data_IF_416594664458
#
_entry.id   IF_416594664458
#
_cell.length_a   1.000
_cell.length_b   1.000
_cell.length_c   1.000
_cell.angle_alpha   90.00
_cell.angle_beta   90.00
_cell.angle_gamma   90.00
#
_symmetry.space_group_name_H-M   'P 1'
#
loop_
_entity.id
_entity.type
_entity.pdbx_description
1 polymer ?
#
# COMPACT_ATOMS: atom_id res chain seq x y z
N UNK A 1 -9.17 -2.17 -7.17
CA UNK A 1 -8.86 -0.85 -7.31
C UNK A 1 -7.10 -0.98 -7.75
N UNK A 2 -6.39 -1.28 -6.86
CA UNK A 2 -5.09 -1.73 -6.60
C UNK A 2 -4.51 -2.23 -7.97
N UNK A 3 -4.88 -3.37 -8.22
CA UNK A 3 -4.51 -4.00 -9.23
C UNK A 3 -4.92 -3.70 -10.43
N UNK A 4 -6.01 -2.78 -10.82
CA UNK A 4 -6.08 -1.79 -11.71
C UNK A 4 -5.07 -0.33 -12.14
N UNK A 5 -4.99 0.07 -10.93
CA UNK A 5 -3.89 1.04 -11.20
C UNK A 5 -2.72 0.72 -11.72
N UNK A 6 -1.59 -0.20 -10.50
CA UNK A 6 -0.33 -0.62 -11.12
C UNK A 6 -0.89 -2.39 -11.18
N UNK A 7 -1.19 -2.80 -12.40
CA UNK A 7 -0.87 -4.37 -12.81
C UNK A 7 0.28 -4.96 -12.12
N UNK A 8 1.41 -4.49 -12.11
CA UNK A 8 2.91 -5.13 -11.79
C UNK A 8 3.05 -5.21 -10.21
N UNK A 9 1.69 -4.50 -9.29
CA UNK A 9 2.14 -4.52 -7.79
C UNK A 9 1.51 -5.86 -7.35
N UNK A 10 2.64 -6.49 -6.62
CA UNK A 10 2.38 -7.30 -5.89
C UNK A 10 2.11 -7.57 -4.42
N UNK A 11 1.00 -7.90 -4.29
CA UNK A 11 0.21 -8.17 -2.61
C UNK A 11 0.81 -9.24 -2.27
N UNK A 12 1.70 -8.68 -0.89
CA UNK A 12 1.89 -9.70 -0.36
C UNK A 12 1.20 -9.74 1.73
N UNK A 13 0.92 -10.67 2.31
CA UNK A 13 1.06 -10.25 3.36
C UNK A 13 1.82 -10.39 4.64
N UNK A 14 2.05 -9.41 5.42
CA UNK A 14 2.90 -9.38 6.47
C UNK A 14 2.25 -9.42 7.55
N UNK A 15 3.20 -9.40 8.25
CA UNK A 15 3.13 -9.04 10.29
C UNK A 15 1.63 -9.97 10.82
N UNK A 16 1.96 -11.10 10.34
CA UNK A 16 0.60 -12.24 10.59
C UNK A 16 1.41 -12.47 12.16
N UNK A 17 0.44 -12.49 12.95
CA UNK A 17 0.44 -12.98 14.73
C UNK A 17 -1.17 -13.50 15.07
N UNK A 18 -0.76 -14.34 16.27
CA UNK A 18 -2.17 -14.89 16.81
C UNK A 18 -3.47 -13.84 17.06
N UNK A 19 -2.89 -12.78 16.90
CA UNK A 19 -4.20 -11.77 17.71
C UNK A 19 -4.73 -10.95 16.02
N UNK A 20 -4.02 -11.59 15.06
CA UNK A 20 -4.31 -10.74 13.83
C UNK A 20 -3.69 -12.59 12.22
N UNK A 21 -4.44 -13.13 12.47
CA UNK A 21 -4.00 -14.24 11.84
C UNK A 21 -4.35 -14.16 10.64
N UNK A 22 -5.27 -13.24 9.71
CA UNK A 22 -5.16 -12.57 8.36
C UNK A 22 -3.65 -11.78 8.28
N UNK A 23 -3.07 -11.21 8.90
CA UNK A 23 -1.81 -10.38 8.59
C UNK A 23 -2.41 -9.30 8.20
N UNK A 24 -1.14 -8.36 7.79
CA UNK A 24 -1.85 -6.73 6.94
C UNK A 24 -1.54 -7.06 5.39
N UNK A 25 -2.27 -7.00 4.30
CA UNK A 25 -1.66 -6.91 3.30
C UNK A 25 -0.93 -5.56 2.72
N UNK A 26 -0.09 -5.87 2.15
CA UNK A 26 0.94 -5.15 1.55
C UNK A 26 1.17 -5.01 0.23
N UNK A 27 1.30 -3.91 -0.37
CA UNK A 27 1.16 -3.59 -1.82
C UNK A 27 2.41 -3.16 -2.27
N UNK A 28 3.48 -3.84 -2.58
CA UNK A 28 4.85 -3.41 -3.34
C UNK A 28 4.70 -3.06 -4.98
N UNK A 29 5.48 -2.07 -5.61
CA UNK A 29 6.10 -2.13 -6.53
C UNK A 29 7.44 -1.18 -6.60
N UNK A 30 8.35 -1.89 -6.63
CA UNK A 30 10.15 -1.27 -6.67
C UNK A 30 10.13 -0.47 -5.35
N UNK A 31 9.23 -0.73 -4.31
CA UNK A 31 9.31 -0.33 -3.17
C UNK A 31 7.94 -0.44 -2.51
N UNK A 32 7.56 0.11 -1.65
CA UNK A 32 6.33 -0.28 -0.79
C UNK A 32 5.27 1.08 -1.36
N UNK A 33 4.17 0.52 -1.62
CA UNK A 33 3.27 1.52 -1.84
C UNK A 33 2.29 1.97 -1.10
N UNK A 34 1.48 0.73 -0.71
CA UNK A 34 0.25 1.35 0.39
C UNK A 34 0.51 -0.32 1.25
N UNK A 35 -0.29 -0.11 2.65
CA UNK A 35 -0.77 -1.09 3.11
C UNK A 35 -2.08 -1.12 3.74
N UNK A 36 -3.11 -2.27 4.02
CA UNK A 36 -4.40 -2.06 3.87
C UNK A 36 -4.46 -2.52 5.14
N UNK A 37 -4.91 -1.87 6.34
CA UNK A 37 -5.07 -2.49 7.63
C UNK A 37 -6.50 -2.54 8.18
N UNK A 38 -7.32 -3.27 8.08
CA UNK A 38 -9.29 -3.06 8.62
C UNK A 38 -9.06 -3.43 10.15
N UNK A 39 -9.79 -1.82 10.33
CA UNK A 39 -10.42 -2.18 11.68
C UNK A 39 -11.52 -2.39 11.69
N UNK A 40 -12.53 -2.24 13.02
CA UNK A 40 -13.56 -2.64 12.85
C UNK A 40 -14.84 -1.43 12.49
N UNK A 41 -14.59 -0.40 11.96
CA UNK A 41 -15.38 0.91 11.31
C UNK A 41 -14.53 1.50 10.26
N UNK A 42 -13.64 1.13 9.93
CA UNK A 42 -12.89 1.78 8.71
C UNK A 42 -11.64 0.99 7.95
N UNK A 43 -11.41 1.29 7.07
CA UNK A 43 -10.16 0.80 6.39
C UNK A 43 -8.81 1.62 6.36
N UNK A 44 -8.07 1.54 6.91
CA UNK A 44 -7.21 2.11 6.91
C UNK A 44 -5.92 2.00 5.58
N UNK A 45 -5.90 2.49 4.37
CA UNK A 45 -4.79 2.48 4.06
C UNK A 45 -3.71 3.19 4.03
N UNK A 46 -2.26 3.05 4.51
CA UNK A 46 -1.08 3.92 4.58
C UNK A 46 0.02 3.90 3.75
N UNK A 47 0.61 4.84 3.18
CA UNK A 47 1.50 4.97 1.75
C UNK A 47 2.82 5.64 2.83
N UNK A 48 3.43 4.69 2.38
CA UNK A 48 4.91 4.51 3.03
C UNK A 48 5.95 5.70 2.73
N UNK A 49 5.43 6.48 1.76
CA UNK A 49 6.24 7.67 0.97
C UNK A 49 4.94 8.71 0.28
N UNK A 50 4.01 8.62 1.37
CA UNK A 50 2.75 10.00 1.14
C UNK A 50 2.87 11.20 1.00
N UNK A 51 4.06 11.88 1.94
CA UNK A 51 4.48 12.66 1.88
C UNK A 51 4.76 13.33 0.64
N UNK A 52 5.75 12.79 -0.15
CA UNK A 52 6.13 13.27 -1.46
C UNK A 52 4.99 12.88 -2.56
N UNK A 53 3.95 12.88 -2.39
CA UNK A 53 2.87 12.00 -3.04
C UNK A 53 1.64 13.80 -3.22
N UNK A 54 1.89 14.25 -4.27
CA UNK A 54 0.35 15.36 -4.64
C UNK A 54 -1.18 14.22 -4.29
N UNK A 55 -1.43 15.16 -3.28
CA UNK A 55 -3.01 14.37 -2.99
C UNK A 55 -4.29 16.07 -3.59
N UNK A 56 -4.26 16.12 -5.10
CA UNK A 56 -5.27 17.17 -5.55
C UNK A 56 -6.75 17.14 -4.90
N UNK A 57 -7.15 15.51 -4.61
CA UNK A 57 -8.29 15.22 -3.96
C UNK A 57 -8.58 15.33 -2.76
N UNK A 58 -7.12 15.46 -1.60
CA UNK A 58 -7.09 15.91 -0.23
C UNK A 58 -8.34 14.38 0.34
N UNK A 59 -7.28 12.96 -0.45
CA UNK A 59 -7.95 11.64 0.06
C UNK A 59 -6.85 11.52 1.33
N UNK A 60 -5.64 11.81 1.31
CA UNK A 60 -5.09 11.72 2.95
C UNK A 60 -5.77 12.50 4.32
N UNK A 61 -6.14 12.22 5.25
CA UNK A 61 -7.02 12.36 6.41
C UNK A 61 -6.17 11.83 7.67
N UNK A 62 -5.34 11.45 7.49
CA UNK A 62 -4.77 10.53 8.71
C UNK A 62 -2.81 10.58 8.47
N UNK A 63 -2.27 10.52 9.28
CA UNK A 63 -0.92 10.73 9.44
C UNK A 63 -0.31 11.83 8.66
N UNK A 64 -1.47 12.92 8.90
CA UNK A 64 -0.36 14.25 8.17
C UNK A 64 0.91 14.79 8.45
N UNK A 65 0.99 14.68 9.75
CA UNK A 65 1.94 15.37 10.24
C UNK A 65 2.99 14.90 9.97
N UNK A 66 3.16 13.60 9.54
CA UNK A 66 4.61 12.27 9.07
C UNK A 66 5.39 12.97 8.19
N UNK A 67 6.31 13.23 8.12
CA UNK A 67 7.45 13.59 7.17
C UNK A 67 8.08 12.94 5.89
N UNK A 68 7.00 11.53 6.12
CA UNK A 68 7.00 10.09 4.89
C UNK A 68 5.85 9.92 4.31
N UNK A 69 5.45 9.26 5.54
CA UNK A 69 4.21 8.22 4.67
C UNK A 69 2.68 9.65 5.50
N UNK A 70 2.30 9.32 4.62
CA UNK A 70 0.52 9.78 5.18
C UNK A 70 -0.51 8.31 4.99
N UNK A 71 -1.93 8.67 5.17
CA UNK A 71 -2.75 7.09 5.36
C UNK A 71 -4.54 7.99 5.13
N UNK A 72 -5.32 7.21 4.54
CA UNK A 72 -6.42 7.64 4.20
C UNK A 72 -6.91 6.79 5.11
N UNK A 73 -7.93 6.81 6.10
CA UNK A 73 -8.84 6.01 7.02
C UNK A 73 -10.53 6.30 6.02
N UNK A 74 -10.75 5.24 5.57
CA UNK A 74 -12.01 5.02 5.06
C UNK A 74 -12.77 4.34 5.94
N UNK A 75 -13.96 4.70 6.44
CA UNK A 75 -15.29 5.02 6.92
C UNK A 75 -15.99 3.77 6.66
N UNK A 76 -16.77 2.95 7.13
CA UNK A 76 -17.87 2.19 6.42
C UNK A 76 -19.07 2.91 6.18
N UNK A 77 -19.31 2.86 4.87
CA UNK A 77 -20.16 3.61 4.09
C UNK A 77 -19.60 4.88 3.29
N UNK A 78 -18.32 5.14 3.30
CA UNK A 78 -17.65 6.53 2.74
C UNK A 78 -17.66 6.17 1.00
N UNK A 79 -17.86 7.37 0.72
CA UNK A 79 -17.61 6.77 -0.25
C UNK A 79 -15.85 6.94 -1.05
N UNK A 80 -15.50 5.85 -1.53
CA UNK A 80 -14.07 5.60 -2.09
C UNK A 80 -13.97 6.55 -3.37
N UNK A 81 -13.34 7.38 -3.55
CA UNK A 81 -12.98 7.96 -4.91
C UNK A 81 -11.90 7.59 -5.77
N UNK A 82 -12.28 6.02 -6.39
CA UNK A 82 -12.02 5.28 -7.11
C UNK A 82 -10.93 6.06 -8.44
N UNK A 83 -10.87 7.31 -8.78
CA UNK A 83 -10.11 7.80 -9.71
C UNK A 83 -8.70 8.32 -8.82
N UNK A 84 -9.00 9.09 -8.17
CA UNK A 84 -7.73 9.77 -7.16
C UNK A 84 -7.29 8.13 -6.46
N UNK A 85 -7.90 7.35 -5.96
CA UNK A 85 -7.10 6.57 -5.15
C UNK A 85 -5.92 5.69 -6.34
N UNK A 86 -6.52 5.51 -7.36
CA UNK A 86 -5.78 5.68 -8.76
C UNK A 86 -4.43 5.93 -9.03
N UNK A 87 -4.86 7.37 -9.03
CA UNK A 87 -4.12 8.34 -9.37
C UNK A 87 -2.51 8.47 -8.18
N UNK A 88 -3.13 7.80 -6.90
CA UNK A 88 -2.08 8.11 -5.59
C UNK A 88 -1.36 7.17 -6.25
N UNK A 89 -2.10 5.53 -6.38
CA UNK A 89 -1.31 4.69 -6.35
C UNK A 89 0.10 4.34 -7.45
N UNK A 90 -0.75 5.19 -8.66
CA UNK A 90 0.01 5.54 -9.75
C UNK A 90 1.81 6.25 -9.25
N UNK A 91 1.50 7.03 -8.64
CA UNK A 91 2.04 8.27 -8.60
C UNK A 91 3.37 7.64 -7.17
N UNK A 92 2.69 7.06 -6.44
CA UNK A 92 3.56 6.15 -5.53
C UNK A 92 4.40 5.13 -6.38
N UNK A 93 3.84 4.56 -7.54
CA UNK A 93 4.48 3.48 -7.66
C UNK A 93 5.98 4.41 -8.73
N UNK A 94 5.34 5.81 -9.34
CA UNK A 94 6.22 6.57 -10.39
C UNK A 94 7.62 7.36 -9.31
N UNK A 95 7.38 7.66 -8.33
CA UNK A 95 8.11 7.61 -6.94
C UNK A 95 8.88 6.74 -6.44
N UNK A 96 8.79 5.74 -6.60
CA UNK A 96 9.14 4.69 -6.52
C UNK A 96 10.35 4.08 -7.04
N UNK A 97 10.04 4.10 -8.62
CA UNK A 97 10.85 3.57 -9.54
C UNK A 97 11.76 5.13 -9.85
N UNK A 98 11.29 6.24 -9.81
CA UNK A 98 12.31 7.45 -10.00
C UNK A 98 13.56 7.05 -8.47
N UNK A 99 13.42 6.40 -7.36
CA UNK A 99 14.23 6.47 -6.69
C UNK A 99 15.64 5.35 -6.97
N UNK A 100 16.85 5.88 -6.45
CA UNK A 100 17.78 4.78 -7.53
C UNK A 100 17.44 3.27 -6.56
N UNK A 101 17.36 2.06 -7.24
CA UNK A 101 16.72 1.12 -6.81
C UNK A 101 17.89 0.73 -5.70
N UNK A 102 17.05 0.63 -4.12
CA UNK A 102 17.57 -0.13 -3.15
C UNK A 102 17.31 -1.03 -3.19
N UNK A 103 17.79 -2.04 -3.22
CA UNK A 103 18.03 -3.46 -3.19
C UNK A 103 16.96 -4.00 -2.39
N UNK A 104 15.62 -4.53 -3.44
CA UNK A 104 14.05 -5.08 -2.72
C UNK A 104 14.74 -5.86 -1.54
N UNK A 105 14.72 -6.17 -0.44
CA UNK A 105 14.43 -7.49 0.23
C UNK A 105 13.45 -7.99 0.25
N UNK A 106 12.32 -7.68 -0.67
CA UNK A 106 11.51 -8.80 -1.17
C UNK A 106 12.05 -10.61 -1.74
N UNK A 107 13.83 -10.57 -2.04
CA UNK A 107 14.07 -12.13 -2.56
C UNK A 107 13.78 -12.98 -1.27
N UNK A 108 12.74 -13.66 -1.53
CA UNK A 108 12.49 -15.21 -0.82
C UNK A 108 11.09 -15.37 -1.55
N UNK A 109 10.31 -15.50 -2.07
CA UNK A 109 9.33 -16.49 -2.81
C UNK A 109 9.77 -18.13 -3.12
N UNK A 110 9.95 -18.48 -1.96
CA UNK A 110 10.49 -19.66 -1.95
C UNK A 110 9.44 -20.93 -2.79
N UNK A 111 9.88 -20.84 -4.44
CA UNK A 111 9.52 -22.04 -4.63
C UNK A 111 9.78 -23.71 -4.05
N UNK A 112 8.89 -23.90 -3.30
CA UNK A 112 9.71 -25.96 -3.47
C UNK A 112 8.22 -26.35 -3.71
N UNK A 113 8.13 -26.36 -4.93
CA UNK A 113 7.82 -27.23 -5.80
C UNK A 113 8.77 -28.19 -6.17
N UNK A 114 8.83 -29.23 -5.14
CA UNK A 114 8.58 -30.60 -5.92
C UNK A 114 8.89 -31.93 -4.45
N UNK A 115 7.49 -32.77 -4.60
CA UNK A 115 7.80 -34.16 -4.22
C UNK A 115 8.86 -34.98 -4.99
N UNK A 116 9.17 -36.33 -4.41
CA UNK A 116 7.81 -37.20 -4.26
C UNK A 116 6.95 -37.65 -3.10
#
# INVERSE_FOLDING_TARGET
IIAAAVPDAVETRKWKKPTNPAGVPVWEKDGILCTGETYKDKVKLTFANGAALEDPAGLFNSSLDGNQRRAIDIAEGDAVNAAALKALLRAAAAFNASKPARPSTAKKRAVSRSRP
#
